data_IF_982557890338
#
_entry.id   IF_982557890338
#
_cell.length_a   1.000
_cell.length_b   1.000
_cell.length_c   1.000
_cell.angle_alpha   90.00
_cell.angle_beta   90.00
_cell.angle_gamma   90.00
#
_symmetry.space_group_name_H-M   'P 1'
#
loop_
_entity.id
_entity.type
_entity.pdbx_description
1 polymer ?
#
# COMPACT_ATOMS: atom_id res chain seq x y z
N UNK A 1 -31.35 -18.84 -8.61
CA UNK A 1 -30.97 -19.57 -7.48
C UNK A 1 -29.37 -19.01 -7.96
N UNK A 2 -28.96 -17.62 -7.49
CA UNK A 2 -27.91 -16.86 -7.27
C UNK A 2 -26.75 -17.24 -7.25
N UNK A 3 -25.89 -18.60 -7.55
CA UNK A 3 -24.86 -18.54 -6.80
C UNK A 3 -23.80 -17.72 -7.39
N UNK A 4 -23.77 -16.54 -7.04
CA UNK A 4 -22.34 -15.55 -7.45
C UNK A 4 -21.50 -15.87 -6.80
N UNK A 5 -20.93 -16.40 -7.71
CA UNK A 5 -19.29 -16.98 -7.22
C UNK A 5 -18.19 -15.85 -6.39
N UNK A 6 -18.03 -15.71 -5.36
CA UNK A 6 -17.34 -15.07 -4.55
C UNK A 6 -15.77 -14.74 -5.24
N UNK A 7 -15.94 -13.61 -4.82
CA UNK A 7 -15.07 -12.60 -5.21
C UNK A 7 -14.16 -12.68 -4.77
N UNK A 8 -12.71 -12.85 -5.25
CA UNK A 8 -11.54 -13.16 -4.42
C UNK A 8 -10.07 -12.06 -4.96
N UNK A 9 -9.18 -12.58 -4.51
CA UNK A 9 -8.42 -11.95 -4.52
C UNK A 9 -6.68 -12.00 -3.77
N UNK A 10 -5.72 -12.13 -4.37
CA UNK A 10 -4.48 -12.34 -4.03
C UNK A 10 -3.45 -11.50 -4.28
N UNK A 11 -2.05 -10.91 -3.51
CA UNK A 11 -0.89 -10.75 -4.32
C UNK A 11 -0.03 -11.09 -3.85
N UNK A 12 0.76 -12.00 -5.18
CA UNK A 12 2.11 -12.67 -4.99
C UNK A 12 3.37 -11.59 -5.05
N UNK A 13 4.05 -12.13 -3.96
CA UNK A 13 5.19 -11.06 -4.00
C UNK A 13 6.12 -11.95 -4.26
N UNK A 14 7.74 -11.37 -5.25
CA UNK A 14 8.58 -12.66 -5.22
C UNK A 14 9.93 -11.89 -4.20
N UNK A 15 8.97 -12.61 -3.25
CA UNK A 15 10.44 -11.95 -1.83
C UNK A 15 9.87 -12.87 -0.93
N UNK A 16 10.83 -12.77 0.31
CA UNK A 16 10.58 -13.31 1.58
C UNK A 16 9.18 -12.51 2.20
N UNK A 17 8.72 -13.15 3.54
CA UNK A 17 7.83 -12.33 4.19
C UNK A 17 8.28 -11.33 4.56
N UNK A 18 9.31 -11.41 5.16
CA UNK A 18 10.42 -10.14 6.21
C UNK A 18 10.41 -8.84 5.29
N UNK A 19 10.36 -9.21 3.95
CA UNK A 19 11.09 -7.95 3.03
C UNK A 19 9.52 -7.34 2.77
N UNK A 20 8.52 -8.21 2.89
CA UNK A 20 6.85 -7.44 2.30
C UNK A 20 6.67 -6.86 3.15
N UNK A 21 6.73 -7.05 4.66
CA UNK A 21 5.98 -6.71 5.95
C UNK A 21 5.88 -5.08 5.88
N UNK A 22 6.84 -4.52 6.30
CA UNK A 22 6.90 -3.07 6.03
C UNK A 22 6.59 -2.09 4.48
N UNK A 23 6.66 -2.85 3.79
CA UNK A 23 5.77 -2.21 2.93
C UNK A 23 4.44 -2.48 2.26
N UNK A 24 3.66 -3.97 2.85
CA UNK A 24 2.70 -4.01 2.65
C UNK A 24 1.50 -3.19 3.97
N UNK A 25 2.57 -2.81 4.96
CA UNK A 25 1.88 -1.63 6.05
C UNK A 25 1.46 -0.35 5.25
N UNK A 26 2.34 -0.26 4.36
CA UNK A 26 1.71 1.41 3.56
C UNK A 26 0.56 1.24 3.40
N UNK A 27 -0.31 -0.14 2.74
CA UNK A 27 -1.14 -0.21 2.15
C UNK A 27 -2.53 0.58 3.00
N UNK A 28 -1.96 0.58 4.12
CA UNK A 28 -2.80 0.48 5.44
C UNK A 28 -4.52 -0.06 5.43
N UNK A 29 -4.25 -1.54 4.79
CA UNK A 29 -5.36 -2.26 4.55
C UNK A 29 -5.16 -3.55 5.29
N UNK A 30 -6.32 -4.25 6.00
CA UNK A 30 -5.96 -5.22 7.00
C UNK A 30 -5.55 -6.53 5.83
N UNK A 31 -4.50 -7.05 6.32
CA UNK A 31 -3.80 -8.54 4.73
C UNK A 31 -3.27 -9.23 5.56
N UNK A 32 -3.29 -10.63 5.67
CA UNK A 32 -3.09 -11.67 5.62
C UNK A 32 -1.98 -12.11 5.12
N UNK A 33 -0.31 -12.00 5.67
CA UNK A 33 1.11 -12.45 5.16
C UNK A 33 1.36 -13.96 5.23
N UNK A 34 1.41 -14.80 4.45
CA UNK A 34 2.11 -16.08 4.35
C UNK A 34 2.89 -16.14 3.59
N UNK A 35 4.36 -17.16 3.83
CA UNK A 35 5.15 -17.47 3.34
C UNK A 35 4.53 -18.21 1.62
N UNK A 36 4.90 -18.25 0.48
CA UNK A 36 4.44 -18.67 -0.77
C UNK A 36 5.47 -19.75 -1.46
N UNK A 37 5.97 -20.28 -0.76
CA UNK A 37 7.66 -21.11 -1.60
C UNK A 37 8.78 -20.31 -1.20
N UNK A 38 10.00 -21.15 -1.84
CA UNK A 38 11.14 -20.25 -1.97
C UNK A 38 10.98 -19.15 -2.79
N UNK A 39 11.44 -17.88 -2.12
CA UNK A 39 11.38 -16.66 -2.02
C UNK A 39 9.76 -16.05 -2.76
N UNK A 40 9.29 -16.86 -2.23
CA UNK A 40 7.61 -16.07 -2.56
C UNK A 40 7.13 -16.24 -1.02
N UNK A 41 5.89 -15.09 -1.20
CA UNK A 41 5.01 -14.47 -0.11
C UNK A 41 3.76 -14.61 -0.79
N UNK A 42 2.59 -14.80 -0.08
CA UNK A 42 1.38 -13.97 -0.70
C UNK A 42 0.76 -13.22 0.64
N UNK A 43 -0.16 -11.74 -0.11
CA UNK A 43 -0.85 -11.34 0.80
C UNK A 43 -2.34 -11.59 0.32
N UNK A 44 -3.15 -11.40 1.29
CA UNK A 44 -4.83 -11.96 0.69
C UNK A 44 -5.42 -10.90 1.83
N UNK A 45 -5.87 -9.67 0.82
CA UNK A 45 -6.87 -8.83 1.53
C UNK A 45 -7.81 -9.23 2.57
N UNK A 46 -8.02 -9.12 3.58
CA UNK A 46 -9.17 -9.56 4.65
C UNK A 46 -10.23 -7.80 4.46
N UNK A 47 -11.58 -8.64 4.38
CA UNK A 47 -12.85 -8.01 4.75
C UNK A 47 -13.35 -7.26 2.96
N UNK A 48 -12.89 -7.66 1.47
CA UNK A 48 -13.06 -7.42 0.40
C UNK A 48 -13.27 -5.86 0.21
N UNK A 49 -12.00 -4.81 0.04
CA UNK A 49 -11.92 -4.16 0.37
C UNK A 49 -12.67 -3.34 -1.41
N UNK A 50 -12.59 -3.87 -1.89
CA UNK A 50 -13.48 -3.69 -3.12
C UNK A 50 -14.68 -3.34 -3.42
N UNK A 51 -15.48 -3.96 -2.07
CA UNK A 51 -17.44 -3.58 -1.95
C UNK A 51 -17.33 -2.35 -1.04
N UNK A 52 -16.80 -1.76 -0.90
CA UNK A 52 -16.72 -0.47 -0.16
C UNK A 52 -16.11 -0.33 1.27
N UNK A 53 -14.45 -0.46 1.08
CA UNK A 53 -13.76 -0.88 2.15
C UNK A 53 -13.69 0.52 3.37
N UNK A 54 -13.19 0.36 4.32
CA UNK A 54 -13.35 1.60 5.85
C UNK A 54 -13.31 2.68 5.44
N UNK A 55 -12.99 3.37 4.05
CA UNK A 55 -13.16 4.49 3.45
C UNK A 55 -14.48 5.05 2.64
N UNK A 56 -15.02 3.57 2.81
CA UNK A 56 -16.49 3.86 2.08
C UNK A 56 -17.67 4.61 2.76
N UNK A 57 -17.02 4.18 4.26
CA UNK A 57 -18.36 4.67 5.34
C UNK A 57 -18.05 6.43 5.66
N UNK A 58 -17.02 7.01 4.98
CA UNK A 58 -17.13 8.27 5.24
C UNK A 58 -17.95 9.29 3.58
N UNK A 59 -19.14 9.06 3.74
CA UNK A 59 -19.67 10.13 2.52
C UNK A 59 -20.09 9.68 1.39
N UNK A 60 -21.38 9.51 0.80
CA UNK A 60 -21.69 9.66 -0.54
C UNK A 60 -21.70 8.73 -1.65
N UNK A 61 -22.31 7.52 -1.65
CA UNK A 61 -23.00 6.58 -2.87
C UNK A 61 -21.61 6.36 -3.92
N UNK A 62 -20.49 6.33 -3.52
CA UNK A 62 -19.24 5.99 -4.42
C UNK A 62 -19.56 4.11 -4.09
N UNK A 63 -19.49 4.57 -5.46
CA UNK A 63 -19.47 2.65 -6.52
C UNK A 63 -18.73 2.18 -5.98
N UNK A 64 -19.00 0.88 -5.36
CA UNK A 64 -18.19 -0.24 -5.66
C UNK A 64 -16.78 -0.47 -6.81
N UNK A 65 -15.37 -0.06 -6.23
CA UNK A 65 -14.29 -0.07 -7.37
C UNK A 65 -14.17 -1.86 -7.83
N UNK A 66 -13.93 -1.63 -8.82
CA UNK A 66 -14.04 -3.15 -9.68
C UNK A 66 -12.71 -3.49 -8.61
N UNK A 67 -12.45 -5.11 -8.51
CA UNK A 67 -11.55 -5.44 -7.80
C UNK A 67 -10.22 -5.58 -8.34
N UNK A 68 -10.10 -5.72 -10.25
CA UNK A 68 -8.89 -5.81 -10.44
C UNK A 68 -8.34 -3.99 -10.71
N UNK A 69 -9.02 -2.84 -10.55
CA UNK A 69 -8.64 -1.82 -10.33
C UNK A 69 -7.68 -1.84 -8.78
N UNK A 70 -8.38 -2.17 -7.75
CA UNK A 70 -7.94 -2.03 -6.66
C UNK A 70 -6.62 -2.30 -6.35
N UNK A 71 -6.80 -3.90 -7.04
CA UNK A 71 -5.67 -5.04 -6.22
C UNK A 71 -4.25 -4.27 -7.55
N UNK A 72 -4.66 -4.43 -9.10
CA UNK A 72 -3.46 -3.46 -9.63
C UNK A 72 -3.00 -1.94 -9.17
N UNK A 73 -3.62 -0.89 -8.14
CA UNK A 73 -3.21 -0.03 -7.50
C UNK A 73 -2.33 -0.60 -6.42
N UNK A 74 -2.54 -1.65 -5.90
CA UNK A 74 -2.06 -2.30 -4.64
C UNK A 74 -0.64 -2.88 -5.08
N UNK A 75 -0.64 -3.40 -6.11
CA UNK A 75 0.60 -4.39 -6.82
C UNK A 75 1.47 -3.14 -6.78
N UNK A 76 0.59 -1.80 -7.79
CA UNK A 76 1.80 -0.97 -8.39
C UNK A 76 2.24 -0.69 -7.11
N UNK A 77 1.61 0.15 -5.80
CA UNK A 77 2.35 1.16 -4.54
C UNK A 77 3.18 -0.21 -3.80
N UNK A 78 3.00 -1.32 -3.97
CA UNK A 78 4.06 -2.62 -3.35
C UNK A 78 5.22 -2.70 -4.40
N UNK A 79 5.24 -2.77 -5.63
CA UNK A 79 6.18 -2.79 -6.44
C UNK A 79 7.29 -1.52 -6.59
N UNK A 80 6.13 -0.14 -6.36
CA UNK A 80 7.16 0.92 -6.64
C UNK A 80 8.10 1.13 -5.22
N UNK A 81 7.33 0.91 -4.19
CA UNK A 81 8.56 0.82 -2.77
C UNK A 81 9.53 -0.35 -2.85
N UNK A 82 9.42 -1.00 -3.76
CA UNK A 82 10.63 -2.22 -3.85
C UNK A 82 11.31 -2.54 -5.17
N UNK A 83 12.12 -4.01 -4.68
CA UNK A 83 12.78 -3.86 -6.34
C UNK A 83 12.43 -5.18 -6.98
N UNK A 84 11.39 -5.99 -6.36
CA UNK A 84 11.06 -7.35 -6.51
C UNK A 84 9.62 -6.95 -7.33
N UNK A 85 9.06 -7.86 -8.22
CA UNK A 85 7.78 -7.60 -8.82
C UNK A 85 6.36 -8.43 -7.84
N UNK A 86 5.49 -7.54 -8.24
CA UNK A 86 4.28 -8.06 -7.35
C UNK A 86 3.18 -8.29 -8.72
N UNK A 87 2.15 -9.57 -8.31
CA UNK A 87 1.41 -10.16 -8.95
C UNK A 87 -0.10 -10.15 -8.33
N UNK A 88 -0.80 -9.45 -8.92
CA UNK A 88 -1.65 -9.02 -8.21
C UNK A 88 -2.68 -10.44 -9.26
N UNK A 89 -3.92 -11.12 -8.58
CA UNK A 89 -4.50 -12.40 -8.78
C UNK A 89 -5.81 -11.78 -8.14
N UNK A 90 -6.85 -11.76 -9.66
CA UNK A 90 -8.04 -11.60 -9.07
C UNK A 90 -8.96 -12.49 -9.93
N UNK A 91 -10.09 -12.57 -9.24
CA UNK A 91 -11.59 -12.89 -9.90
C UNK A 91 -13.14 -12.44 -9.42
N UNK A 92 -13.78 -12.10 -10.21
CA UNK A 92 -15.07 -11.76 -9.81
C UNK A 92 -16.39 -12.88 -10.59
N UNK A 93 -17.17 -12.81 -10.29
CA UNK A 93 -18.68 -13.29 -11.49
C UNK A 93 -18.23 -13.93 -12.69
N UNK A 94 -18.16 -12.31 -13.22
CA UNK A 94 -17.90 -12.00 -14.42
C UNK A 94 -16.37 -12.42 -15.56
N UNK A 95 -15.39 -12.65 -14.54
CA UNK A 95 -14.13 -12.05 -15.24
C UNK A 95 -13.19 -12.89 -14.14
N UNK A 96 -11.84 -13.31 -14.46
CA UNK A 96 -10.45 -13.35 -13.72
C UNK A 96 -9.67 -13.13 -14.68
N UNK A 97 -8.47 -12.59 -13.79
CA UNK A 97 -6.96 -11.93 -14.51
C UNK A 97 -6.19 -12.10 -13.75
N UNK A 98 -5.14 -11.31 -13.96
CA UNK A 98 -3.96 -10.99 -13.45
C UNK A 98 -3.57 -9.60 -13.28
N UNK A 99 -2.56 -8.66 -12.88
CA UNK A 99 -1.88 -7.90 -13.22
C UNK A 99 -0.16 -7.50 -12.46
N UNK A 100 0.79 -7.58 -13.02
CA UNK A 100 2.06 -7.62 -12.80
C UNK A 100 2.57 -6.53 -12.77
N UNK A 101 3.06 -5.69 -11.58
CA UNK A 101 4.12 -5.09 -11.57
C UNK A 101 5.40 -5.08 -10.72
N UNK A 102 6.10 -4.18 -11.55
CA UNK A 102 7.24 -4.32 -11.06
C UNK A 102 8.12 -2.60 -10.77
N UNK A 103 8.30 -2.20 -9.71
CA UNK A 103 9.27 -0.78 -10.04
C UNK A 103 7.98 0.37 -10.74
N UNK A 104 8.80 0.96 -11.52
CA UNK A 104 8.55 1.98 -12.29
C UNK A 104 7.64 1.72 -13.59
N UNK A 105 8.00 0.38 -14.26
CA UNK A 105 7.49 -0.23 -15.33
C UNK A 105 6.12 0.07 -15.41
N UNK A 106 5.49 0.05 -16.25
CA UNK A 106 4.29 0.31 -16.72
C UNK A 106 3.33 -1.26 -16.34
N UNK A 107 2.69 -1.43 -15.50
CA UNK A 107 2.40 -3.04 -15.16
C UNK A 107 1.84 -4.12 -16.14
N UNK A 108 1.68 -4.71 -16.86
CA UNK A 108 1.29 -6.07 -17.63
C UNK A 108 -0.11 -6.85 -16.87
N UNK A 109 -0.83 -6.91 -17.49
CA UNK A 109 -1.90 -7.77 -17.08
C UNK A 109 -2.92 -8.55 -18.53
N UNK A 110 -3.38 -9.79 -17.80
CA UNK A 110 -4.19 -10.10 -18.70
C UNK A 110 -5.35 -10.68 -18.02
N UNK A 111 -6.51 -10.67 -19.03
CA UNK A 111 -7.77 -10.71 -18.34
C UNK A 111 -9.10 -11.98 -19.37
N UNK A 112 -9.40 -12.78 -18.52
CA UNK A 112 -10.13 -13.63 -19.28
C UNK A 112 -11.53 -13.57 -18.49
N UNK A 113 -12.80 -13.81 -19.54
CA UNK A 113 -13.97 -13.64 -19.28
C UNK A 113 -14.34 -14.97 -18.82
N UNK A 114 -15.85 -14.79 -17.95
CA UNK A 114 -16.56 -16.21 -17.28
C UNK A 114 -16.24 -17.38 -17.67
N UNK A 115 -16.37 -17.51 -19.02
CA UNK A 115 -16.45 -18.81 -19.81
C UNK A 115 -14.79 -19.02 -20.26
N UNK A 116 -13.93 -18.37 -19.94
CA UNK A 116 -12.17 -18.53 -20.67
C UNK A 116 -12.08 -17.46 -21.60
N UNK A 117 -13.20 -16.97 -22.15
CA UNK A 117 -12.35 -16.08 -23.49
C UNK A 117 -11.34 -15.15 -23.06
N UNK A 118 -10.22 -15.30 -23.78
CA UNK A 118 -9.34 -14.68 -23.58
C UNK A 118 -10.04 -13.03 -24.03
N UNK A 119 -9.51 -12.18 -23.52
CA UNK A 119 -9.76 -10.20 -23.26
C UNK A 119 -8.60 -9.76 -22.95
N UNK A 120 -7.43 -10.09 -22.99
CA UNK A 120 -6.46 -9.81 -22.62
C UNK A 120 -5.45 -9.52 -24.26
N UNK A 121 -4.15 -9.09 -24.45
CA UNK A 121 -3.23 -8.80 -25.80
C UNK A 121 -2.06 -10.28 -25.24
N UNK A 122 -1.85 -10.70 -26.33
CA UNK A 122 -1.04 -11.96 -26.33
C UNK A 122 -0.04 -11.66 -26.30
N UNK A 123 0.99 -10.80 -26.41
CA UNK A 123 2.10 -9.72 -25.91
C UNK A 123 2.09 -9.87 -24.66
N UNK A 124 1.19 -9.70 -23.54
CA UNK A 124 1.42 -9.40 -22.59
C UNK A 124 2.09 -10.66 -22.07
N UNK A 125 1.79 -11.80 -22.26
CA UNK A 125 2.16 -13.06 -21.98
C UNK A 125 3.90 -13.38 -21.55
N UNK A 126 4.02 -12.30 -23.03
CA UNK A 126 5.98 -12.99 -22.98
C UNK A 126 6.24 -11.74 -22.32
N UNK A 127 5.76 -10.39 -22.27
CA UNK A 127 6.14 -9.50 -21.06
C UNK A 127 6.11 -9.86 -19.70
N UNK A 128 5.08 -10.44 -19.46
CA UNK A 128 4.92 -11.64 -18.49
C UNK A 128 6.02 -12.37 -17.87
N UNK A 129 6.13 -13.31 -18.63
CA UNK A 129 7.42 -14.14 -18.52
C UNK A 129 8.70 -13.78 -18.61
N UNK A 130 9.01 -12.86 -19.41
CA UNK A 130 10.27 -11.94 -19.48
C UNK A 130 10.66 -11.23 -18.20
N UNK A 131 9.21 -10.48 -17.60
CA UNK A 131 9.79 -9.86 -15.91
C UNK A 131 9.65 -10.70 -15.02
N UNK A 132 9.69 -12.08 -15.19
CA UNK A 132 9.30 -13.28 -14.05
C UNK A 132 10.57 -13.90 -14.06
N UNK A 133 11.20 -13.60 -15.10
CA UNK A 133 12.45 -14.77 -15.30
C UNK A 133 11.98 -16.10 -15.61
N UNK A 134 10.69 -16.23 -16.50
CA UNK A 134 10.55 -18.09 -16.48
C UNK A 134 10.70 -18.47 -17.46
N UNK A 135 10.96 -19.59 -17.83
CA UNK A 135 11.91 -19.82 -19.47
C UNK A 135 11.15 -19.67 -20.71
N UNK A 136 11.76 -18.64 -21.06
CA UNK A 136 11.67 -18.26 -22.65
C UNK A 136 10.88 -19.11 -23.61
N UNK A 137 11.00 -20.49 -23.87
CA UNK A 137 10.62 -21.38 -24.22
C UNK A 137 9.77 -22.11 -23.73
N UNK A 138 9.52 -22.61 -22.68
CA UNK A 138 8.43 -23.85 -21.98
C UNK A 138 7.48 -23.34 -21.14
N UNK A 139 8.05 -22.25 -20.27
CA UNK A 139 6.69 -21.67 -19.54
C UNK A 139 6.24 -20.66 -20.28
N UNK A 140 6.88 -20.08 -21.86
CA UNK A 140 5.93 -18.82 -22.59
C UNK A 140 5.09 -19.96 -23.24
N UNK A 141 5.39 -21.18 -23.64
CA UNK A 141 4.21 -21.77 -24.73
C UNK A 141 3.52 -22.27 -24.11
N UNK A 142 3.81 -22.64 -22.84
CA UNK A 142 2.56 -22.84 -21.67
C UNK A 142 1.27 -21.46 -21.34
N UNK A 143 2.08 -20.56 -21.51
CA UNK A 143 2.03 -19.14 -21.14
C UNK A 143 0.60 -18.91 -22.28
N UNK A 144 1.62 -19.21 -23.41
CA UNK A 144 0.38 -18.61 -24.85
C UNK A 144 -0.64 -20.27 -24.86
N UNK A 145 -0.79 -20.79 -24.54
CA UNK A 145 -1.92 -22.15 -24.64
C UNK A 145 -3.01 -21.44 -23.26
N UNK A 146 -3.09 -21.08 -22.65
CA UNK A 146 -3.82 -19.92 -21.71
C UNK A 146 -4.28 -18.78 -22.31
N UNK A 147 -3.88 -18.44 -23.42
CA UNK A 147 -4.70 -17.34 -24.76
C UNK A 147 -5.92 -18.23 -26.05
N UNK A 148 -5.38 -19.30 -25.78
CA UNK A 148 -6.17 -19.98 -27.10
C UNK A 148 -7.35 -20.71 -26.28
N UNK A 149 -8.93 -19.94 -27.29
CA UNK A 149 -10.09 -20.93 -26.80
C UNK A 149 -9.78 -21.83 -26.75
N UNK A 150 -10.57 -22.22 -25.37
CA UNK A 150 -10.90 -23.96 -24.79
C UNK A 150 -12.03 -23.60 -24.01
N UNK A 151 -13.16 -24.77 -24.86
CA UNK A 151 -14.72 -24.69 -24.06
C UNK A 151 -14.26 -25.36 -22.55
N UNK A 152 -13.77 -26.33 -22.53
CA UNK A 152 -13.81 -26.96 -20.93
C UNK A 152 -12.90 -25.97 -20.35
N UNK A 153 -12.51 -25.00 -20.53
CA UNK A 153 -11.38 -24.16 -19.56
C UNK A 153 -11.91 -22.86 -19.37
N UNK A 154 -12.49 -22.45 -18.54
CA UNK A 154 -13.12 -21.35 -17.37
C UNK A 154 -12.46 -20.28 -17.04
N UNK A 155 -12.45 -19.31 -16.63
CA UNK A 155 -11.54 -18.04 -16.17
C UNK A 155 -11.15 -18.74 -14.59
N UNK A 156 -11.36 -19.93 -14.27
CA UNK A 156 -10.69 -20.21 -12.85
C UNK A 156 -9.68 -20.94 -12.94
N UNK A 157 -9.86 -22.17 -14.42
CA UNK A 157 -9.11 -22.94 -15.00
C UNK A 157 -8.39 -22.45 -15.23
N UNK A 158 -8.33 -21.18 -16.23
CA UNK A 158 -7.48 -20.61 -16.42
C UNK A 158 -5.93 -20.02 -15.40
N UNK A 159 -6.74 -19.11 -14.39
CA UNK A 159 -5.81 -18.47 -13.60
C UNK A 159 -5.13 -20.05 -12.53
N UNK A 160 -5.78 -21.09 -12.45
CA UNK A 160 -5.61 -22.21 -11.98
C UNK A 160 -3.81 -22.26 -12.83
N UNK A 161 -4.41 -22.69 -14.41
CA UNK A 161 -3.41 -22.85 -15.41
C UNK A 161 -1.92 -22.26 -15.30
N UNK A 162 -2.04 -20.43 -14.78
CA UNK A 162 -1.57 -19.68 -14.68
C UNK A 162 -0.29 -19.97 -13.40
N UNK A 163 -1.01 -20.05 -12.28
CA UNK A 163 -0.98 -20.26 -10.94
C UNK A 163 0.25 -22.06 -10.94
N UNK A 164 -0.45 -22.59 -12.02
CA UNK A 164 0.75 -24.28 -12.13
C UNK A 164 2.10 -23.82 -12.79
N UNK A 165 1.94 -22.67 -13.95
CA UNK A 165 3.35 -22.71 -14.32
C UNK A 165 4.31 -21.96 -13.46
N UNK A 166 3.24 -20.79 -12.62
CA UNK A 166 4.40 -20.17 -11.75
C UNK A 166 5.13 -21.00 -10.82
N UNK A 167 4.09 -22.81 -10.01
CA UNK A 167 4.67 -23.22 -9.60
C UNK A 167 6.21 -23.69 -10.03
N UNK A 168 7.12 -23.77 -11.59
CA UNK A 168 8.00 -24.07 -11.57
C UNK A 168 9.28 -22.84 -10.93
N UNK A 169 8.67 -21.90 -10.52
CA UNK A 169 9.63 -20.77 -10.23
C UNK A 169 9.91 -20.99 -8.54
N UNK A 170 9.39 -22.14 -7.44
CA UNK A 170 9.25 -22.04 -6.77
C UNK A 170 8.13 -21.87 -6.05
N UNK A 171 6.99 -21.05 -6.40
CA UNK A 171 5.84 -20.86 -5.95
C UNK A 171 5.17 -22.02 -5.44
N UNK A 172 4.81 -21.73 -4.14
CA UNK A 172 3.56 -22.83 -3.25
C UNK A 172 2.83 -22.06 -2.38
N UNK A 173 1.32 -21.61 -2.69
CA UNK A 173 0.12 -21.54 -2.45
C UNK A 173 0.65 -22.23 -1.25
N UNK A 174 -0.15 -22.12 0.59
CA UNK A 174 -0.28 -22.86 1.53
C UNK A 174 -1.90 -23.10 1.27
N UNK A 175 -2.24 -24.31 1.48
CA UNK A 175 -3.65 -24.69 1.57
C UNK A 175 -3.96 -24.65 2.90
N UNK A 176 -5.16 -23.41 2.27
CA UNK A 176 -5.88 -22.81 3.07
C UNK A 176 -4.54 -21.40 3.77
N UNK A 177 -5.09 -20.31 4.10
CA UNK A 177 -4.09 -19.49 4.89
C UNK A 177 -4.29 -19.84 6.43
N UNK A 178 -3.72 -20.64 6.39
CA UNK A 178 -3.43 -21.79 7.95
C UNK A 178 -2.49 -20.78 9.20
N UNK A 179 -2.18 -21.07 10.48
CA UNK A 179 -1.50 -20.52 11.22
C UNK A 179 -0.40 -20.10 11.72
N UNK A 180 0.00 -19.91 9.97
CA UNK A 180 1.30 -19.32 9.78
C UNK A 180 1.56 -18.16 8.83
N UNK A 181 0.18 -17.64 8.39
CA UNK A 181 -0.72 -16.78 8.11
C UNK A 181 -0.49 -15.00 9.31
N UNK A 182 0.29 -14.38 9.04
CA UNK A 182 0.33 -13.39 9.93
C UNK A 182 -0.63 -12.13 9.82
N UNK A 183 -1.21 -11.47 10.67
CA UNK A 183 -2.25 -10.57 10.32
C UNK A 183 -0.94 -8.94 10.31
N UNK A 184 -1.10 -8.60 8.81
CA UNK A 184 -0.65 -7.23 9.13
C UNK A 184 -1.36 -6.00 9.21
N UNK A 185 -1.44 -5.58 10.45
CA UNK A 185 -2.58 -4.47 10.72
C UNK A 185 -1.37 -3.33 10.57
N UNK A 186 -2.27 -2.32 10.01
CA UNK A 186 -1.42 -0.96 10.56
C UNK A 186 -1.67 -1.06 11.95
N UNK A 187 -0.51 0.12 12.70
CA UNK A 187 -0.48 0.86 13.67
C UNK A 187 -1.22 1.69 14.19
N UNK A 188 -1.90 1.71 13.13
CA UNK A 188 -2.41 3.83 13.31
C UNK A 188 -1.16 4.68 12.91
N UNK A 189 -1.77 5.94 12.86
CA UNK A 189 -0.94 7.26 12.58
C UNK A 189 -0.24 7.34 14.01
N UNK A 190 -0.46 7.11 15.00
CA UNK A 190 0.29 7.53 16.42
C UNK A 190 1.02 7.16 16.64
N UNK A 191 1.16 5.37 16.20
CA UNK A 191 2.31 4.43 16.42
C UNK A 191 3.35 4.48 15.17
N UNK A 192 3.02 4.68 14.18
CA UNK A 192 4.17 5.32 12.96
C UNK A 192 4.85 6.52 12.87
N UNK A 193 4.38 7.13 13.52
CA UNK A 193 5.40 8.34 14.00
C UNK A 193 5.58 8.49 15.38
N UNK A 194 5.42 7.38 16.37
CA UNK A 194 6.21 6.94 17.15
C UNK A 194 7.31 6.40 16.97
N UNK A 195 7.51 5.52 15.73
CA UNK A 195 8.72 4.52 15.67
C UNK A 195 9.20 5.82 14.62
N UNK A 196 8.92 6.54 13.85
CA UNK A 196 9.71 7.12 12.74
C UNK A 196 10.11 8.60 13.83
N UNK A 197 9.70 9.12 15.13
CA UNK A 197 10.11 9.71 15.95
C UNK A 197 11.46 9.56 16.78
N UNK A 198 10.75 7.95 16.94
CA UNK A 198 11.96 7.36 17.64
C UNK A 198 13.27 7.17 16.75
N UNK A 199 13.14 6.73 15.55
CA UNK A 199 14.25 6.86 14.52
C UNK A 199 15.06 8.06 14.56
N UNK A 200 14.21 9.25 14.12
CA UNK A 200 14.56 10.42 14.06
C UNK A 200 15.46 11.54 15.12
N UNK A 201 14.89 10.76 16.31
CA UNK A 201 15.18 11.50 17.64
C UNK A 201 16.50 10.74 18.01
N UNK A 202 16.94 9.28 17.59
CA UNK A 202 18.30 8.63 17.78
C UNK A 202 19.22 9.00 16.62
N UNK A 203 18.71 9.64 15.74
CA UNK A 203 19.74 9.98 14.79
C UNK A 203 20.54 11.39 15.14
N UNK A 204 21.10 12.17 13.88
CA UNK A 204 22.47 13.47 14.72
C UNK A 204 21.14 14.57 14.28
N UNK A 205 19.58 14.44 14.07
CA UNK A 205 19.20 15.79 14.06
C UNK A 205 18.20 15.77 15.45
N UNK A 206 18.29 14.81 16.09
CA UNK A 206 17.67 14.84 17.73
C UNK A 206 17.52 16.17 18.14
N UNK A 207 18.52 16.80 18.42
CA UNK A 207 18.80 17.95 19.04
C UNK A 207 18.04 19.11 18.69
N UNK A 208 17.80 19.33 17.38
CA UNK A 208 16.96 20.05 16.85
C UNK A 208 15.68 19.85 17.07
N UNK A 209 14.91 18.73 17.15
CA UNK A 209 13.98 17.97 17.17
C UNK A 209 12.92 17.77 18.42
N UNK A 210 14.36 17.85 19.19
CA UNK A 210 13.66 17.89 20.89
C UNK A 210 14.80 18.16 21.75
N UNK A 211 14.98 19.34 22.73
CA UNK A 211 15.87 19.87 23.26
C UNK A 211 16.45 21.63 23.34
N UNK A 212 17.24 22.20 24.21
CA UNK A 212 17.51 23.52 24.38
C UNK A 212 17.34 24.30 23.26
N UNK A 213 18.18 23.59 22.23
CA UNK A 213 17.91 24.31 20.63
C UNK A 213 16.59 24.62 20.00
N UNK A 214 16.12 24.19 20.58
CA UNK A 214 14.45 24.29 20.09
C UNK A 214 14.02 25.61 20.54
N UNK A 215 14.06 25.69 21.84
CA UNK A 215 13.94 26.27 22.62
C UNK A 215 14.42 27.98 22.28
N UNK A 216 15.46 27.94 21.69
CA UNK A 216 16.51 28.93 21.05
C UNK A 216 15.65 28.94 19.84
N UNK A 217 15.11 28.50 18.88
CA UNK A 217 13.97 29.07 17.63
C UNK A 217 13.06 29.56 18.08
N UNK A 218 12.24 29.07 19.25
CA UNK A 218 10.92 29.38 19.79
C UNK A 218 11.00 30.90 20.21
N UNK A 219 12.32 31.13 21.07
CA UNK A 219 12.31 32.54 21.70
C UNK A 219 12.78 33.27 20.51
N UNK A 220 13.44 32.92 19.95
CA UNK A 220 13.78 33.96 18.40
C UNK A 220 12.48 34.27 17.33
N UNK A 221 11.66 33.31 17.40
CA UNK A 221 10.42 33.81 16.60
C UNK A 221 9.73 34.27 17.73
N UNK A 222 9.53 34.51 18.72
CA UNK A 222 8.81 35.57 19.40
C UNK A 222 9.71 37.12 19.52
N UNK A 223 10.77 36.89 19.53
CA UNK A 223 11.85 38.09 19.39
C UNK A 223 11.41 39.03 17.62
N UNK A 224 11.16 38.18 17.10
CA UNK A 224 10.83 38.74 15.33
C UNK A 224 9.46 39.14 15.34
N UNK A 225 8.68 38.27 16.03
CA UNK A 225 7.32 38.54 15.70
C UNK A 225 6.83 39.48 16.59
N UNK A 226 7.19 40.41 17.80
CA UNK A 226 6.97 41.40 18.02
C UNK A 226 7.01 42.66 17.54
N UNK A 227 8.07 42.87 16.86
CA UNK A 227 8.73 44.24 16.41
C UNK A 227 7.72 44.05 14.70
N UNK A 228 7.21 43.05 14.42
CA UNK A 228 6.60 43.00 13.12
C UNK A 228 5.63 43.38 13.13
N UNK A 229 4.90 42.72 14.57
CA UNK A 229 3.13 43.32 14.59
C UNK A 229 3.17 44.70 14.85
N UNK A 230 4.08 45.38 16.00
CA UNK A 230 4.34 46.46 16.32
C UNK A 230 4.29 47.45 15.25
N UNK A 231 5.13 47.24 14.30
CA UNK A 231 5.34 48.30 12.62
C UNK A 231 3.91 47.63 11.74
N UNK A 232 4.07 46.53 11.57
CA UNK A 232 2.84 46.36 10.84
C UNK A 232 0.77 47.01 11.44
N UNK A 233 0.91 47.36 12.96
CA UNK A 233 -0.16 48.26 13.65
C UNK A 233 0.23 49.75 13.43
N UNK A 234 1.61 50.16 13.52
CA UNK A 234 1.86 51.48 13.21
C UNK A 234 1.83 52.10 12.00
N UNK A 235 1.80 51.35 10.58
CA UNK A 235 1.83 51.63 9.05
C UNK A 235 0.19 50.92 8.38
N UNK A 236 -0.67 50.91 9.61
CA UNK A 236 -1.84 50.50 9.65
C UNK A 236 -2.12 49.12 7.86
N UNK A 237 -1.74 48.76 8.03
CA UNK A 237 -1.38 47.31 6.97
C UNK A 237 -2.04 45.62 7.63
N UNK A 238 -2.93 45.61 7.48
CA UNK A 238 -3.85 44.77 7.89
C UNK A 238 -3.00 43.24 7.96
N UNK A 239 -2.71 43.02 6.74
CA UNK A 239 -2.03 42.40 6.13
C UNK A 239 -0.92 41.45 6.89
N UNK A 240 0.16 42.48 7.93
CA UNK A 240 1.61 42.63 8.29
C UNK A 240 1.25 42.44 9.93
N UNK A 241 -0.13 42.96 10.12
CA UNK A 241 -0.74 42.40 11.67
C UNK A 241 -1.08 41.15 11.80
N UNK A 242 -2.03 40.73 10.80
CA UNK A 242 -2.36 39.03 10.43
C UNK A 242 -0.82 38.42 10.86
N UNK A 243 -0.02 38.57 9.88
CA UNK A 243 0.94 37.24 9.99
C UNK A 243 2.05 37.44 11.47
N UNK A 244 1.87 38.50 11.51
CA UNK A 244 2.63 38.56 12.85
C UNK A 244 1.75 38.18 14.17
N UNK A 245 0.39 37.97 14.33
CA UNK A 245 -0.32 37.43 15.43
C UNK A 245 -0.47 36.26 14.90
N UNK A 246 -0.37 35.46 13.75
CA UNK A 246 -0.46 33.72 13.40
C UNK A 246 0.70 33.39 13.72
N UNK A 247 2.08 34.35 13.13
CA UNK A 247 3.75 33.47 14.43
C UNK A 247 3.77 33.23 15.92
N UNK A 248 2.91 34.30 16.39
CA UNK A 248 2.63 34.36 18.22
C UNK A 248 1.33 32.78 17.74
N UNK A 249 0.62 33.06 17.39
CA UNK A 249 -0.62 31.72 17.78
C UNK A 249 0.64 30.35 17.47
N UNK A 250 1.33 30.70 16.19
CA UNK A 250 1.83 29.19 16.25
C UNK A 250 3.58 28.92 17.41
N UNK A 251 3.98 30.42 17.67
CA UNK A 251 4.39 29.87 19.15
C UNK A 251 4.27 29.64 20.35
N UNK A 252 2.74 30.32 20.94
CA UNK A 252 2.00 29.87 21.88
C UNK A 252 1.97 28.39 22.24
N UNK A 253 1.37 27.91 20.54
CA UNK A 253 0.54 26.34 20.64
C UNK A 253 1.88 25.46 20.94
N UNK A 254 3.22 25.79 20.57
CA UNK A 254 4.40 24.97 20.66
C UNK A 254 4.40 24.98 22.46
N UNK A 255 4.52 25.87 23.24
CA UNK A 255 4.43 26.03 24.33
C UNK A 255 3.39 25.84 25.47
N UNK A 256 2.09 25.67 24.95
CA UNK A 256 0.97 24.61 25.51
C UNK A 256 0.94 23.83 25.44
N UNK A 257 1.16 23.06 24.25
CA UNK A 257 1.62 21.44 24.34
C UNK A 257 2.70 21.13 24.91
N UNK A 258 3.61 21.39 24.99
CA UNK A 258 4.92 20.88 26.21
C UNK A 258 4.36 21.35 27.62
N UNK A 259 3.55 22.45 27.85
CA UNK A 259 3.35 22.39 29.69
C UNK A 259 1.85 21.36 29.61
N UNK A 260 1.15 21.09 28.66
CA UNK A 260 -0.10 19.80 28.89
C UNK A 260 0.04 18.77 29.09
N UNK A 261 1.85 18.68 28.69
CA UNK A 261 2.89 16.76 29.11
C UNK A 261 3.41 17.15 30.23
N UNK A 262 4.33 17.99 30.73
CA UNK A 262 4.58 17.97 32.10
C UNK A 262 4.00 17.62 33.27
N UNK A 263 2.62 17.67 33.17
CA UNK A 263 1.18 17.68 34.11
C UNK A 263 0.83 16.33 34.10
N UNK A 264 1.49 15.11 33.45
CA UNK A 264 1.33 13.67 33.74
C UNK A 264 2.24 13.00 34.49
N UNK A 265 1.77 13.13 35.89
CA UNK A 265 2.31 12.09 37.16
C UNK A 265 2.47 10.83 37.02
N UNK A 266 3.08 10.38 36.63
CA UNK A 266 3.51 8.46 36.34
C UNK A 266 2.76 8.56 37.65
N UNK A 267 2.00 7.83 37.83
CA UNK A 267 1.25 6.67 38.31
C UNK A 267 1.50 5.47 38.29
N UNK A 268 2.54 4.76 39.37
CA UNK A 268 3.02 3.69 39.58
C UNK A 268 1.56 2.76 40.14
#
# INVERSE_FOLDING_TARGET
MDATSPVGALLLCRTVPDAVRPVAQLLREPLLLAPAGPGWSVLVPEGEPWQGGRRARAGEGERAEPVDRVLGGWATALAVGSTWPVLALWWDGDRAGYTLASGFRRPVGYVWLADGTPAGEDEAMRTFAERLGLDPVLDVQSLEALTRPDPDADARARLRGLLAVLTRTGLALPAGLDANAERIEWPGWRDAVRVDLGAVESSRFGPWVRGPRARAIAGAQLAAGLPLALWGAARRSGGWVFAGVLLMAQGALGLAYDRVREGRPGGE
#
